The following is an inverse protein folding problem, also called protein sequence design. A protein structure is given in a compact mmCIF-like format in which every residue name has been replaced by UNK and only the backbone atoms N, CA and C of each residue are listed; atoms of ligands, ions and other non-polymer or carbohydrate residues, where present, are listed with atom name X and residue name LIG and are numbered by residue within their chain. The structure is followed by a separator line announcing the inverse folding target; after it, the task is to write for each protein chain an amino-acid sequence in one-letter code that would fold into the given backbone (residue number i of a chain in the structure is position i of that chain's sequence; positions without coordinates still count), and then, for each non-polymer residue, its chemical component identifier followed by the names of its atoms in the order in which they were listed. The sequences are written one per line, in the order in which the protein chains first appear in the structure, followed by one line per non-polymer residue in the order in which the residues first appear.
data_IF_233286006864
#
_entry.id   IF_233286006864
#
_cell.length_a   1.000
_cell.length_b   1.000
_cell.length_c   1.000
_cell.angle_alpha   90.00
_cell.angle_beta   90.00
_cell.angle_gamma   90.00
#
_symmetry.space_group_name_H-M   'P 1'
#
loop_
_entity.id
_entity.type
_entity.pdbx_description
1 polymer ?
2 non-polymer ?
3 non-polymer ?
4 water ?
#
# COMPACT_ATOMS: atom_id res chain seq x y z
N UNK A 12 -8.51 -3.72 7.30
CA UNK A 12 -7.22 -3.31 6.76
C UNK A 12 -7.28 -2.02 5.99
N UNK A 13 -6.14 -1.32 5.86
CA UNK A 13 -6.08 -0.03 5.17
C UNK A 13 -6.05 -0.20 3.66
N UNK A 14 -6.83 0.63 2.96
CA UNK A 14 -6.87 0.58 1.51
C UNK A 14 -5.69 1.33 0.93
N UNK A 15 -5.01 0.72 -0.04
CA UNK A 15 -3.89 1.39 -0.70
C UNK A 15 -3.69 0.88 -2.11
N UNK A 16 -3.87 1.78 -3.08
CA UNK A 16 -3.67 1.45 -4.48
C UNK A 16 -2.19 1.52 -4.87
N UNK A 17 -1.76 0.55 -5.66
CA UNK A 17 -0.39 0.51 -6.16
C UNK A 17 -0.21 1.54 -7.28
N UNK A 18 0.93 2.22 -7.30
CA UNK A 18 1.21 3.20 -8.33
C UNK A 18 1.50 2.53 -9.66
N UNK A 19 1.18 3.22 -10.78
CA UNK A 19 1.44 2.71 -12.12
C UNK A 19 2.89 2.27 -12.34
N UNK A 20 3.84 3.15 -12.06
CA UNK A 20 5.25 2.86 -12.30
C UNK A 20 5.76 1.72 -11.42
N UNK A 21 5.26 1.65 -10.19
CA UNK A 21 5.64 0.58 -9.28
C UNK A 21 5.18 -0.77 -9.83
N UNK A 22 4.03 -0.77 -10.47
CA UNK A 22 3.47 -1.98 -11.05
C UNK A 22 4.17 -2.38 -12.35
N UNK A 23 4.26 -1.43 -13.28
CA UNK A 23 4.80 -1.71 -14.60
C UNK A 23 6.27 -2.09 -14.58
N UNK A 24 7.01 -1.56 -13.60
CA UNK A 24 8.44 -1.85 -13.50
C UNK A 24 8.69 -3.17 -12.77
N UNK A 25 7.81 -3.51 -11.84
CA UNK A 25 7.97 -4.74 -11.06
C UNK A 25 7.45 -5.98 -11.76
N UNK A 26 6.32 -5.85 -12.44
CA UNK A 26 5.67 -6.99 -13.09
C UNK A 26 6.07 -7.15 -14.55
N UNK A 27 7.02 -6.33 -15.00
CA UNK A 27 7.60 -6.51 -16.33
C UNK A 27 8.23 -7.89 -16.44
N UNK A 28 7.90 -8.61 -17.51
CA UNK A 28 8.34 -9.99 -17.66
C UNK A 28 9.62 -10.14 -18.47
N UNK A 29 10.33 -9.03 -18.64
CA UNK A 29 11.60 -9.05 -19.35
C UNK A 29 12.71 -8.51 -18.47
N UNK A 30 12.39 -7.49 -17.68
CA UNK A 30 13.36 -6.88 -16.79
C UNK A 30 13.19 -7.40 -15.37
N UNK A 31 14.30 -7.59 -14.67
CA UNK A 31 14.26 -8.08 -13.30
C UNK A 31 14.35 -6.97 -12.27
N UNK A 32 13.62 -7.13 -11.17
CA UNK A 32 13.67 -6.19 -10.06
C UNK A 32 14.04 -6.93 -8.78
N UNK A 33 14.61 -6.22 -7.82
CA UNK A 33 15.23 -6.85 -6.66
C UNK A 33 14.24 -7.26 -5.57
N UNK A 34 12.98 -6.86 -5.72
CA UNK A 34 11.97 -7.28 -4.75
C UNK A 34 10.77 -7.95 -5.41
N UNK A 35 9.99 -8.65 -4.60
CA UNK A 35 8.84 -9.41 -5.09
C UNK A 35 7.52 -8.77 -4.68
N UNK A 36 6.63 -8.57 -5.65
CA UNK A 36 5.28 -8.07 -5.35
C UNK A 36 4.25 -9.17 -5.53
N UNK A 37 3.27 -9.21 -4.63
CA UNK A 37 2.27 -10.27 -4.65
C UNK A 37 0.85 -9.74 -4.55
N UNK A 38 0.15 -9.69 -5.68
CA UNK A 38 -1.26 -9.35 -5.69
C UNK A 38 -2.09 -10.60 -5.47
N UNK A 39 -2.94 -10.58 -4.45
CA UNK A 39 -3.75 -11.76 -4.12
C UNK A 39 -5.23 -11.45 -4.17
N UNK A 40 -6.01 -12.46 -4.57
CA UNK A 40 -7.46 -12.39 -4.55
C UNK A 40 -8.03 -13.64 -3.92
N UNK A 41 -9.15 -13.50 -3.21
CA UNK A 41 -9.82 -14.63 -2.60
C UNK A 41 -11.26 -14.71 -3.12
N UNK A 42 -11.73 -15.94 -3.36
CA UNK A 42 -13.09 -16.13 -3.82
C UNK A 42 -13.67 -17.45 -3.30
N UNK A 43 -14.90 -17.37 -2.80
CA UNK A 43 -15.58 -18.56 -2.31
C UNK A 43 -16.18 -19.34 -3.47
N UNK A 44 -16.02 -20.66 -3.42
CA UNK A 44 -16.59 -21.53 -4.44
C UNK A 44 -17.92 -22.10 -3.97
N UNK A 45 -19.00 -21.37 -4.24
CA UNK A 45 -20.34 -21.78 -3.82
C UNK A 45 -21.41 -21.02 -4.59
N UNK A 49 -18.84 -19.59 -8.32
CA UNK A 49 -17.85 -18.85 -7.55
C UNK A 49 -18.29 -17.42 -7.28
N UNK A 50 -17.89 -16.88 -6.13
CA UNK A 50 -18.22 -15.51 -5.78
C UNK A 50 -16.96 -14.73 -5.45
N UNK A 51 -16.76 -13.61 -6.14
CA UNK A 51 -15.57 -12.79 -5.92
C UNK A 51 -15.64 -12.06 -4.59
N UNK A 52 -14.93 -12.58 -3.60
CA UNK A 52 -14.86 -11.94 -2.29
C UNK A 52 -13.98 -10.70 -2.37
N UNK A 53 -14.51 -9.62 -2.92
CA UNK A 53 -13.79 -8.35 -2.93
C UNK A 53 -13.63 -7.86 -1.50
N UNK A 54 -12.68 -6.95 -1.30
CA UNK A 54 -12.24 -6.49 0.02
C UNK A 54 -11.49 -7.60 0.79
N UNK A 55 -11.34 -8.76 0.14
CA UNK A 55 -10.43 -9.79 0.64
C UNK A 55 -9.19 -9.79 -0.22
N UNK A 56 -9.12 -8.80 -1.12
CA UNK A 56 -7.99 -8.65 -2.03
C UNK A 56 -7.04 -7.55 -1.56
N UNK A 57 -5.82 -7.59 -2.07
CA UNK A 57 -4.82 -6.61 -1.75
C UNK A 57 -3.50 -7.03 -2.36
N UNK A 58 -2.41 -6.38 -1.99
CA UNK A 58 -1.11 -6.79 -2.50
C UNK A 58 -0.03 -6.75 -1.42
N UNK A 59 1.05 -7.48 -1.67
CA UNK A 59 2.15 -7.55 -0.73
C UNK A 59 3.49 -7.40 -1.43
N UNK A 60 4.49 -6.98 -0.67
CA UNK A 60 5.87 -7.00 -1.15
C UNK A 60 6.72 -7.60 -0.04
N UNK A 61 7.90 -8.11 -0.38
CA UNK A 61 8.78 -8.67 0.64
C UNK A 61 9.20 -7.60 1.65
N UNK A 62 9.30 -7.99 2.91
CA UNK A 62 9.75 -7.08 3.94
C UNK A 62 11.26 -6.91 3.81
N UNK A 63 11.70 -5.66 3.67
CA UNK A 63 13.12 -5.37 3.45
C UNK A 63 13.99 -5.89 4.57
N UNK A 64 15.13 -6.44 4.22
CA UNK A 64 16.04 -6.94 5.20
C UNK A 64 16.61 -5.77 5.92
N UNK A 65 17.12 -6.03 7.09
CA UNK A 65 17.84 -5.04 7.81
C UNK A 65 18.96 -5.72 8.51
N UNK A 66 19.92 -6.23 7.76
CA UNK A 66 21.09 -6.80 8.36
C UNK A 66 21.74 -5.65 9.09
N UNK A 67 21.99 -5.80 10.38
CA UNK A 67 22.55 -4.80 11.27
C UNK A 67 21.83 -5.02 12.54
N UNK A 68 20.52 -4.98 12.48
CA UNK A 68 19.67 -5.60 13.46
C UNK A 68 19.37 -6.89 12.79
N UNK A 69 20.05 -7.96 13.14
CA UNK A 69 19.91 -9.20 12.41
C UNK A 69 18.53 -9.61 11.97
N UNK A 70 18.02 -8.92 10.97
CA UNK A 70 16.73 -9.25 10.40
C UNK A 70 16.95 -9.50 8.94
N UNK A 71 16.52 -10.64 8.47
CA UNK A 71 16.79 -11.01 7.11
C UNK A 71 15.59 -10.93 6.26
N UNK A 72 14.67 -10.08 6.67
CA UNK A 72 13.49 -9.84 5.86
C UNK A 72 12.49 -10.97 5.88
N UNK A 73 11.41 -10.81 5.12
CA UNK A 73 10.41 -11.86 4.97
C UNK A 73 9.83 -11.84 3.56
N UNK A 74 9.87 -12.98 2.89
CA UNK A 74 9.46 -13.07 1.50
C UNK A 74 7.95 -12.86 1.32
N UNK A 75 7.57 -12.41 0.13
CA UNK A 75 6.18 -12.05 -0.17
C UNK A 75 5.21 -13.21 0.03
N UNK A 76 5.64 -14.41 -0.36
CA UNK A 76 4.82 -15.60 -0.23
C UNK A 76 4.49 -15.89 1.24
N UNK A 77 5.52 -15.86 2.09
CA UNK A 77 5.36 -16.15 3.50
C UNK A 77 4.53 -15.09 4.21
N UNK A 78 4.63 -13.85 3.73
CA UNK A 78 3.87 -12.74 4.29
C UNK A 78 2.38 -12.94 4.06
N UNK A 79 2.03 -13.66 3.00
CA UNK A 79 0.63 -13.97 2.74
C UNK A 79 0.14 -15.01 3.74
N UNK A 80 1.01 -15.96 4.06
CA UNK A 80 0.67 -17.01 5.02
C UNK A 80 0.39 -16.43 6.39
N UNK A 81 1.07 -15.35 6.73
CA UNK A 81 0.82 -14.62 7.97
C UNK A 81 -0.55 -13.97 7.91
N UNK A 82 -0.98 -13.63 6.70
CA UNK A 82 -2.19 -12.86 6.48
C UNK A 82 -3.43 -13.74 6.42
N UNK A 83 -3.24 -15.06 6.41
CA UNK A 83 -4.35 -15.99 6.27
C UNK A 83 -5.33 -15.99 7.46
N UNK A 84 -4.81 -15.95 8.71
CA UNK A 84 -5.80 -15.88 9.80
C UNK A 84 -6.61 -14.58 9.77
N UNK A 85 -6.05 -13.53 9.18
CA UNK A 85 -6.76 -12.27 9.04
C UNK A 85 -7.97 -12.40 8.12
N UNK A 86 -7.88 -13.33 7.18
CA UNK A 86 -8.94 -13.53 6.18
C UNK A 86 -10.23 -14.05 6.80
N UNK A 87 -10.11 -14.77 7.92
CA UNK A 87 -11.22 -15.44 8.57
C UNK A 87 -11.98 -16.34 7.59
N UNK A 88 -11.27 -17.31 7.03
CA UNK A 88 -11.87 -18.26 6.10
C UNK A 88 -12.67 -19.30 6.85
N UNK A 89 -13.71 -19.84 6.20
CA UNK A 89 -14.55 -20.86 6.81
C UNK A 89 -14.09 -22.25 6.37
N UNK A 90 -13.72 -23.09 7.34
CA UNK A 90 -13.39 -24.50 7.04
C UNK A 90 -14.59 -25.26 6.45
N UNK A 91 -15.80 -24.74 6.68
CA UNK A 91 -17.01 -25.35 6.16
C UNK A 91 -17.26 -24.96 4.70
N UNK A 92 -16.46 -24.02 4.20
CA UNK A 92 -16.56 -23.60 2.80
C UNK A 92 -15.34 -23.98 1.99
N UNK A 93 -15.33 -23.58 0.73
CA UNK A 93 -14.22 -23.88 -0.17
C UNK A 93 -13.79 -22.61 -0.91
N UNK A 94 -12.50 -22.29 -0.84
CA UNK A 94 -11.99 -21.07 -1.44
C UNK A 94 -10.88 -21.34 -2.45
N UNK A 95 -10.76 -20.45 -3.42
CA UNK A 95 -9.59 -20.46 -4.30
C UNK A 95 -8.86 -19.13 -4.19
N UNK A 96 -7.60 -19.19 -3.77
CA UNK A 96 -6.77 -18.01 -3.68
C UNK A 96 -5.94 -17.85 -4.94
N UNK A 97 -5.99 -16.67 -5.55
CA UNK A 97 -5.21 -16.38 -6.74
C UNK A 97 -4.04 -15.47 -6.44
N UNK A 98 -2.85 -15.90 -6.85
CA UNK A 98 -1.65 -15.10 -6.65
C UNK A 98 -1.16 -14.50 -7.96
N UNK A 99 -0.99 -13.18 -7.97
CA UNK A 99 -0.31 -12.50 -9.06
C UNK A 99 1.05 -12.04 -8.53
N UNK A 100 2.05 -12.89 -8.69
CA UNK A 100 3.34 -12.67 -8.04
C UNK A 100 4.40 -12.25 -9.06
N UNK A 101 5.30 -11.38 -8.64
CA UNK A 101 6.31 -10.83 -9.53
C UNK A 101 7.37 -11.87 -9.87
N UNK A 102 7.97 -12.46 -8.84
CA UNK A 102 8.89 -13.58 -9.05
C UNK A 102 8.21 -14.88 -8.62
N UNK A 103 8.51 -15.97 -9.32
CA UNK A 103 8.03 -17.29 -8.90
C UNK A 103 8.65 -17.62 -7.54
N UNK A 104 7.83 -18.13 -6.62
CA UNK A 104 8.28 -18.55 -5.28
C UNK A 104 9.54 -19.41 -5.32
N UNK A 105 10.44 -19.19 -4.37
CA UNK A 105 11.72 -19.88 -4.35
C UNK A 105 11.62 -21.18 -3.55
N UNK A 106 12.76 -21.88 -3.47
CA UNK A 106 12.83 -23.12 -2.69
C UNK A 106 13.94 -23.06 -1.66
N UNK A 107 15.12 -22.61 -2.09
CA UNK A 107 16.31 -22.65 -1.24
C UNK A 107 16.26 -21.66 -0.07
N UNK A 108 15.12 -21.01 0.12
CA UNK A 108 14.95 -20.08 1.24
C UNK A 108 13.67 -20.35 2.01
N UNK A 109 12.89 -21.32 1.53
CA UNK A 109 11.77 -21.84 2.31
C UNK A 109 10.36 -21.46 1.90
N UNK A 110 10.21 -20.86 0.72
CA UNK A 110 8.89 -20.44 0.27
C UNK A 110 8.06 -21.60 -0.25
N UNK A 111 8.63 -22.38 -1.17
CA UNK A 111 7.91 -23.49 -1.78
C UNK A 111 7.46 -24.53 -0.75
N UNK A 112 8.38 -24.92 0.13
CA UNK A 112 8.10 -25.92 1.13
C UNK A 112 7.04 -25.51 2.14
N UNK A 113 7.03 -24.23 2.50
CA UNK A 113 6.11 -23.74 3.52
C UNK A 113 4.75 -23.37 2.91
N UNK A 114 4.74 -23.02 1.63
CA UNK A 114 3.49 -22.79 0.92
C UNK A 114 2.79 -24.11 0.64
N UNK A 115 3.57 -25.10 0.23
CA UNK A 115 3.06 -26.45 0.01
C UNK A 115 2.51 -27.02 1.30
N UNK A 116 3.22 -26.81 2.40
CA UNK A 116 2.80 -27.30 3.70
C UNK A 116 1.49 -26.68 4.15
N UNK A 117 1.29 -25.41 3.81
CA UNK A 117 0.05 -24.71 4.15
C UNK A 117 -1.15 -25.35 3.47
N UNK A 118 -0.97 -25.77 2.22
CA UNK A 118 -2.04 -26.37 1.44
C UNK A 118 -2.49 -27.71 2.02
N UNK A 119 -1.57 -28.39 2.70
CA UNK A 119 -1.85 -29.70 3.28
C UNK A 119 -2.60 -29.55 4.60
N UNK A 120 -2.24 -28.54 5.37
CA UNK A 120 -2.93 -28.24 6.62
C UNK A 120 -4.30 -27.67 6.33
N UNK A 121 -4.42 -26.99 5.18
CA UNK A 121 -5.67 -26.34 4.78
C UNK A 121 -6.15 -26.84 3.43
N UNK A 122 -6.86 -27.97 3.43
CA UNK A 122 -7.35 -28.56 2.19
C UNK A 122 -8.64 -27.90 1.72
N UNK A 123 -9.11 -26.91 2.46
CA UNK A 123 -10.32 -26.18 2.09
C UNK A 123 -10.00 -25.03 1.13
N UNK A 124 -8.72 -24.80 0.88
CA UNK A 124 -8.30 -23.75 -0.02
C UNK A 124 -7.43 -24.28 -1.15
N UNK A 125 -7.72 -23.84 -2.37
CA UNK A 125 -6.91 -24.19 -3.53
C UNK A 125 -6.16 -22.97 -4.01
N UNK A 126 -4.91 -23.15 -4.42
CA UNK A 126 -4.06 -22.03 -4.79
C UNK A 126 -3.85 -21.92 -6.30
N UNK A 127 -3.82 -20.69 -6.80
CA UNK A 127 -3.51 -20.42 -8.20
C UNK A 127 -2.45 -19.33 -8.30
N UNK A 128 -1.30 -19.68 -8.85
CA UNK A 128 -0.18 -18.75 -8.91
C UNK A 128 0.14 -18.31 -10.33
N UNK A 129 0.03 -17.00 -10.57
CA UNK A 129 0.44 -16.42 -11.84
C UNK A 129 1.76 -15.67 -11.67
N UNK A 130 2.86 -16.32 -12.03
CA UNK A 130 4.17 -15.69 -11.96
C UNK A 130 4.39 -14.81 -13.18
N UNK A 131 4.86 -13.59 -12.92
CA UNK A 131 5.16 -12.66 -14.01
C UNK A 131 6.57 -12.89 -14.52
N UNK A 132 7.32 -13.70 -13.80
CA UNK A 132 8.74 -13.90 -14.08
C UNK A 132 9.27 -15.13 -13.37
N UNK A 133 10.17 -15.86 -14.02
CA UNK A 133 10.74 -17.05 -13.41
C UNK A 133 11.99 -16.70 -12.62
N UNK A 134 11.98 -16.97 -11.33
CA UNK A 134 13.09 -16.64 -10.44
C UNK A 134 14.19 -17.69 -10.52
N UNK A 135 14.96 -17.64 -11.61
CA UNK A 135 16.01 -18.63 -11.84
C UNK A 135 17.30 -18.29 -11.11
N UNK A 136 17.25 -17.28 -10.25
CA UNK A 136 18.39 -16.92 -9.41
C UNK A 136 18.63 -18.05 -8.42
N UNK A 137 17.55 -18.66 -7.95
CA UNK A 137 17.62 -19.85 -7.13
C UNK A 137 18.08 -21.02 -8.00
N UNK A 138 19.17 -21.70 -7.59
CA UNK A 138 19.65 -22.86 -8.34
C UNK A 138 18.61 -23.97 -8.42
N UNK A 139 17.73 -24.04 -7.42
CA UNK A 139 16.66 -25.03 -7.39
C UNK A 139 15.31 -24.41 -7.71
N UNK A 140 15.28 -23.50 -8.68
CA UNK A 140 14.04 -22.80 -9.01
C UNK A 140 13.03 -23.74 -9.65
N UNK A 141 13.52 -24.74 -10.37
CA UNK A 141 12.65 -25.73 -10.99
C UNK A 141 11.96 -26.60 -9.94
N UNK A 142 12.71 -26.96 -8.90
CA UNK A 142 12.18 -27.81 -7.83
C UNK A 142 11.11 -27.09 -7.02
N UNK A 143 11.18 -25.76 -6.99
CA UNK A 143 10.17 -24.96 -6.31
C UNK A 143 8.85 -25.03 -7.05
N UNK A 144 8.90 -24.81 -8.36
CA UNK A 144 7.70 -24.83 -9.20
C UNK A 144 7.04 -26.19 -9.22
N UNK A 145 7.85 -27.25 -9.18
CA UNK A 145 7.34 -28.61 -9.21
C UNK A 145 6.67 -28.99 -7.89
N UNK A 146 7.24 -28.52 -6.79
CA UNK A 146 6.69 -28.78 -5.47
C UNK A 146 5.31 -28.12 -5.30
N UNK A 147 5.18 -26.92 -5.86
CA UNK A 147 3.93 -26.17 -5.77
C UNK A 147 2.81 -26.88 -6.52
N UNK A 148 3.13 -27.46 -7.67
CA UNK A 148 2.16 -28.20 -8.46
C UNK A 148 1.73 -29.48 -7.73
N UNK A 149 2.70 -30.17 -7.15
CA UNK A 149 2.43 -31.43 -6.45
C UNK A 149 1.66 -31.20 -5.16
N UNK A 150 1.49 -29.95 -4.77
CA UNK A 150 0.74 -29.59 -3.58
C UNK A 150 -0.70 -29.21 -3.93
N UNK A 151 -1.04 -29.35 -5.21
CA UNK A 151 -2.37 -29.02 -5.68
C UNK A 151 -2.58 -27.53 -5.91
N UNK A 152 -1.63 -26.91 -6.60
CA UNK A 152 -1.73 -25.48 -6.91
C UNK A 152 -1.41 -25.21 -8.37
N UNK A 153 -2.26 -24.42 -9.02
CA UNK A 153 -2.04 -24.04 -10.42
C UNK A 153 -0.85 -23.09 -10.55
N UNK A 154 0.20 -23.58 -11.20
CA UNK A 154 1.40 -22.77 -11.42
C UNK A 154 1.44 -22.30 -12.87
N UNK A 155 1.18 -21.01 -13.07
CA UNK A 155 1.09 -20.48 -14.43
C UNK A 155 1.96 -19.24 -14.62
N UNK A 156 1.97 -18.72 -15.84
CA UNK A 156 2.69 -17.51 -16.17
C UNK A 156 1.72 -16.41 -16.55
N UNK A 157 1.95 -15.21 -16.00
CA UNK A 157 1.08 -14.07 -16.28
C UNK A 157 1.03 -13.73 -17.78
N UNK A 158 -0.18 -13.72 -18.32
CA UNK A 158 -0.41 -13.33 -19.71
C UNK A 158 -1.00 -11.91 -19.69
N UNK A 159 -1.28 -11.35 -20.87
CA UNK A 159 -1.85 -10.00 -20.96
C UNK A 159 -3.09 -9.85 -20.11
N UNK A 160 -3.94 -10.88 -20.13
CA UNK A 160 -5.18 -10.90 -19.35
C UNK A 160 -4.91 -10.64 -17.87
N UNK A 161 -3.89 -11.27 -17.33
CA UNK A 161 -3.56 -11.12 -15.91
C UNK A 161 -2.95 -9.76 -15.62
N UNK A 162 -2.10 -9.29 -16.52
CA UNK A 162 -1.47 -7.99 -16.37
C UNK A 162 -2.51 -6.87 -16.44
N UNK A 163 -3.46 -7.02 -17.36
CA UNK A 163 -4.54 -6.05 -17.52
C UNK A 163 -5.43 -6.06 -16.27
N UNK A 164 -5.71 -7.25 -15.76
CA UNK A 164 -6.53 -7.41 -14.57
C UNK A 164 -5.89 -6.74 -13.36
N UNK A 165 -4.60 -6.99 -13.16
CA UNK A 165 -3.87 -6.38 -12.05
C UNK A 165 -3.84 -4.87 -12.17
N UNK A 166 -3.69 -4.37 -13.40
CA UNK A 166 -3.71 -2.94 -13.65
C UNK A 166 -5.06 -2.36 -13.29
N UNK A 167 -6.12 -3.06 -13.67
CA UNK A 167 -7.48 -2.60 -13.40
C UNK A 167 -7.83 -2.70 -11.92
N UNK A 168 -7.35 -3.74 -11.26
CA UNK A 168 -7.78 -4.06 -9.91
C UNK A 168 -6.96 -3.42 -8.80
N UNK A 169 -5.64 -3.53 -8.91
CA UNK A 169 -4.74 -3.13 -7.81
C UNK A 169 -4.04 -1.79 -8.05
N UNK A 170 -3.93 -1.39 -9.31
CA UNK A 170 -3.18 -0.19 -9.68
C UNK A 170 -4.05 1.06 -9.70
N UNK A 171 -3.53 2.15 -9.14
CA UNK A 171 -4.19 3.46 -9.22
C UNK A 171 -4.06 4.00 -10.65
N UNK A 172 -4.86 3.47 -11.55
CA UNK A 172 -4.76 3.82 -12.97
C UNK A 172 -5.40 5.16 -13.29
N UNK A 173 -6.26 5.63 -12.40
CA UNK A 173 -6.94 6.92 -12.56
C UNK A 173 -7.70 7.01 -13.88
N UNK A 174 -8.32 5.91 -14.29
CA UNK A 174 -9.10 5.87 -15.51
C UNK A 174 -8.31 5.44 -16.74
N UNK A 175 -7.00 5.65 -16.70
CA UNK A 175 -6.13 5.31 -17.82
C UNK A 175 -6.09 3.80 -18.05
N UNK A 176 -6.27 3.39 -19.31
CA UNK A 176 -6.27 1.98 -19.67
C UNK A 176 -4.88 1.35 -19.61
N UNK A 177 -4.82 0.02 -19.56
CA UNK A 177 -3.55 -0.68 -19.46
C UNK A 177 -2.79 -0.63 -20.78
N UNK A 178 -1.55 -0.17 -20.72
CA UNK A 178 -0.67 -0.16 -21.87
C UNK A 178 0.45 -1.17 -21.68
N UNK A 179 0.37 -2.29 -22.40
CA UNK A 179 1.37 -3.36 -22.32
C UNK A 179 2.74 -2.88 -22.77
N UNK A 180 3.76 -3.18 -21.98
CA UNK A 180 5.13 -2.81 -22.32
C UNK A 180 5.62 -3.60 -23.54
N UNK A 181 6.72 -3.15 -24.12
CA UNK A 181 7.29 -3.79 -25.30
C UNK A 181 7.72 -5.24 -24.99
N UNK A 182 7.17 -6.18 -25.75
CA UNK A 182 7.56 -7.57 -25.62
C UNK A 182 6.82 -8.36 -24.56
N UNK A 183 5.71 -7.80 -24.07
CA UNK A 183 4.92 -8.44 -23.02
C UNK A 183 4.44 -9.82 -23.46
N UNK A 184 3.76 -9.87 -24.61
CA UNK A 184 3.29 -11.14 -25.16
C UNK A 184 4.44 -12.04 -25.55
N UNK A 185 5.51 -11.46 -26.07
CA UNK A 185 6.68 -12.21 -26.52
C UNK A 185 7.33 -12.95 -25.36
N UNK A 186 7.59 -12.23 -24.27
CA UNK A 186 8.24 -12.82 -23.10
C UNK A 186 7.33 -13.82 -22.41
N UNK A 187 6.02 -13.56 -22.46
CA UNK A 187 5.04 -14.44 -21.83
C UNK A 187 5.09 -15.83 -22.44
N UNK A 188 5.13 -15.89 -23.77
CA UNK A 188 5.19 -17.16 -24.48
C UNK A 188 6.47 -17.93 -24.18
N UNK A 189 7.60 -17.21 -24.22
CA UNK A 189 8.89 -17.81 -23.93
C UNK A 189 8.94 -18.37 -22.51
N UNK A 190 8.40 -17.61 -21.56
CA UNK A 190 8.35 -18.04 -20.17
C UNK A 190 7.33 -19.16 -19.97
N UNK A 191 6.26 -19.13 -20.76
CA UNK A 191 5.25 -20.18 -20.69
C UNK A 191 5.78 -21.49 -21.25
N UNK A 192 6.66 -21.38 -22.24
CA UNK A 192 7.31 -22.54 -22.81
C UNK A 192 8.27 -23.15 -21.81
N UNK A 193 8.97 -22.29 -21.08
CA UNK A 193 9.92 -22.73 -20.07
C UNK A 193 9.21 -23.44 -18.93
N UNK A 194 8.09 -22.90 -18.49
CA UNK A 194 7.37 -23.43 -17.34
C UNK A 194 6.81 -24.83 -17.58
N UNK A 195 6.14 -25.01 -18.72
CA UNK A 195 5.50 -26.28 -19.02
C UNK A 195 6.55 -27.34 -19.33
N UNK A 196 7.73 -26.89 -19.76
CA UNK A 196 8.86 -27.80 -19.97
C UNK A 196 9.39 -28.28 -18.62
N UNK A 197 9.33 -27.40 -17.63
CA UNK A 197 9.74 -27.74 -16.27
C UNK A 197 8.73 -28.68 -15.61
N UNK A 198 7.45 -28.36 -15.76
CA UNK A 198 6.38 -29.16 -15.18
C UNK A 198 6.11 -30.42 -15.98
N UNK A 199 6.68 -30.49 -17.18
CA UNK A 199 6.66 -31.72 -17.96
C UNK A 199 7.41 -32.81 -17.22
N UNK A 200 8.53 -32.42 -16.60
CA UNK A 200 9.33 -33.33 -15.81
C UNK A 200 9.05 -33.20 -14.32
N UNK B 12 -11.80 -2.11 -2.66
CA UNK B 12 -10.53 -1.54 -2.24
C UNK B 12 -9.53 -2.59 -1.79
N UNK B 13 -8.33 -2.57 -2.38
CA UNK B 13 -7.26 -3.53 -2.03
C UNK B 13 -6.54 -3.15 -0.73
N UNK B 14 -6.34 -4.13 0.14
CA UNK B 14 -5.70 -3.88 1.43
C UNK B 14 -4.18 -3.98 1.32
N UNK B 15 -3.49 -3.07 2.01
CA UNK B 15 -2.05 -3.12 2.10
C UNK B 15 -1.55 -2.47 3.38
N UNK B 16 -0.83 -3.23 4.20
CA UNK B 16 -0.27 -2.71 5.43
C UNK B 16 1.09 -2.06 5.19
N UNK B 17 1.30 -0.90 5.80
CA UNK B 17 2.58 -0.21 5.70
C UNK B 17 3.62 -0.92 6.55
N UNK B 18 4.81 -1.13 5.99
CA UNK B 18 5.88 -1.80 6.72
C UNK B 18 6.49 -0.89 7.78
N UNK B 19 6.84 -1.48 8.95
CA UNK B 19 7.38 -0.76 10.11
C UNK B 19 8.51 0.20 9.78
N UNK B 20 9.47 -0.26 8.97
CA UNK B 20 10.62 0.55 8.61
C UNK B 20 10.22 1.76 7.76
N UNK B 21 9.27 1.54 6.85
CA UNK B 21 8.81 2.61 5.98
C UNK B 21 8.02 3.66 6.78
N UNK B 22 7.25 3.21 7.76
CA UNK B 22 6.52 4.13 8.63
C UNK B 22 7.46 4.98 9.46
N UNK B 23 8.41 4.33 10.13
CA UNK B 23 9.34 5.02 11.01
C UNK B 23 10.29 5.95 10.26
N UNK B 24 10.70 5.53 9.06
CA UNK B 24 11.62 6.33 8.27
C UNK B 24 10.94 7.56 7.68
N UNK B 25 9.62 7.50 7.54
CA UNK B 25 8.86 8.60 6.94
C UNK B 25 8.16 9.51 7.94
N UNK B 26 7.83 8.98 9.12
CA UNK B 26 7.10 9.76 10.11
C UNK B 26 7.97 10.19 11.29
N UNK B 27 9.27 9.94 11.19
CA UNK B 27 10.21 10.46 12.17
C UNK B 27 10.25 11.97 12.09
N UNK B 28 9.96 12.64 13.20
CA UNK B 28 9.95 14.10 13.24
C UNK B 28 11.36 14.67 13.43
N UNK B 29 12.36 13.84 13.18
CA UNK B 29 13.75 14.26 13.20
C UNK B 29 14.38 13.99 11.84
N UNK B 30 13.83 13.01 11.13
CA UNK B 30 14.30 12.68 9.80
C UNK B 30 13.42 13.35 8.74
N UNK B 31 14.05 14.03 7.80
CA UNK B 31 13.34 14.69 6.72
C UNK B 31 13.53 13.99 5.39
N UNK B 32 12.47 13.38 4.89
CA UNK B 32 12.54 12.61 3.64
C UNK B 32 11.89 13.33 2.47
N UNK B 33 12.29 12.96 1.25
CA UNK B 33 11.71 13.53 0.04
C UNK B 33 10.43 12.80 -0.37
N UNK B 34 9.74 12.24 0.62
CA UNK B 34 8.46 11.60 0.39
C UNK B 34 7.43 12.10 1.40
N UNK B 35 6.20 12.26 0.94
CA UNK B 35 5.10 12.60 1.82
C UNK B 35 4.13 11.43 1.92
N UNK B 36 3.85 11.00 3.15
CA UNK B 36 2.88 9.96 3.39
C UNK B 36 1.65 10.53 4.06
N UNK B 37 0.47 10.03 3.69
CA UNK B 37 -0.79 10.60 4.16
C UNK B 37 -1.75 9.50 4.61
N UNK B 38 -1.67 9.12 5.88
CA UNK B 38 -2.66 8.23 6.47
C UNK B 38 -3.95 9.00 6.67
N UNK B 39 -5.06 8.44 6.19
CA UNK B 39 -6.35 9.12 6.29
C UNK B 39 -7.43 8.22 6.91
N UNK B 40 -8.32 8.85 7.67
CA UNK B 40 -9.48 8.15 8.21
C UNK B 40 -10.72 9.00 8.00
N UNK B 41 -11.78 8.38 7.50
CA UNK B 41 -13.05 9.06 7.32
C UNK B 41 -14.05 8.59 8.37
N UNK B 42 -14.82 9.53 8.93
CA UNK B 42 -15.88 9.19 9.87
C UNK B 42 -17.01 10.21 9.75
N UNK B 43 -18.23 9.76 10.00
CA UNK B 43 -19.41 10.60 9.87
C UNK B 43 -19.85 11.15 11.22
N UNK B 44 -20.13 12.45 11.25
CA UNK B 44 -20.55 13.11 12.48
C UNK B 44 -22.07 13.05 12.65
N UNK B 45 -22.53 12.56 13.79
CA UNK B 45 -23.96 12.46 14.07
C UNK B 45 -24.35 13.24 15.34
N UNK B 46 -25.40 12.77 16.00
CA UNK B 46 -25.87 13.40 17.23
C UNK B 46 -24.87 13.25 18.38
N UNK B 48 -22.23 11.73 18.80
CA UNK B 48 -21.36 10.60 18.49
C UNK B 48 -20.97 10.58 17.02
N UNK B 49 -19.85 9.94 16.73
CA UNK B 49 -19.41 9.78 15.36
C UNK B 49 -19.75 8.38 14.85
N UNK B 50 -19.57 8.18 13.55
CA UNK B 50 -19.70 6.87 12.95
C UNK B 50 -18.40 6.57 12.21
N UNK B 51 -17.53 5.80 12.85
CA UNK B 51 -16.21 5.52 12.29
C UNK B 51 -16.33 4.60 11.07
N UNK B 52 -15.84 5.09 9.93
CA UNK B 52 -15.89 4.34 8.69
C UNK B 52 -14.54 3.63 8.47
N UNK B 53 -14.29 2.61 9.27
CA UNK B 53 -13.06 1.81 9.16
C UNK B 53 -12.97 1.13 7.80
N UNK B 54 -14.11 1.10 7.11
CA UNK B 54 -14.17 0.70 5.71
C UNK B 54 -13.27 1.58 4.85
N UNK B 55 -13.11 2.83 5.25
CA UNK B 55 -12.46 3.84 4.41
C UNK B 55 -11.05 4.22 4.87
N UNK B 56 -10.44 3.41 5.73
CA UNK B 56 -9.07 3.67 6.15
C UNK B 56 -8.10 3.40 5.01
N UNK B 57 -6.97 4.11 5.01
CA UNK B 57 -5.96 3.93 4.00
C UNK B 57 -4.87 4.97 4.09
N UNK B 58 -3.88 4.87 3.21
CA UNK B 58 -2.81 5.85 3.17
C UNK B 58 -2.34 6.14 1.75
N UNK B 59 -1.66 7.26 1.56
CA UNK B 59 -1.15 7.66 0.26
C UNK B 59 0.28 8.14 0.39
N UNK B 60 1.00 8.13 -0.73
CA UNK B 60 2.23 8.89 -0.85
C UNK B 60 2.16 9.72 -2.12
N UNK B 61 3.13 10.60 -2.31
CA UNK B 61 3.21 11.36 -3.54
C UNK B 61 3.52 10.40 -4.68
N UNK B 62 3.28 10.84 -5.91
CA UNK B 62 3.57 10.01 -7.07
C UNK B 62 4.96 10.30 -7.60
N UNK B 63 5.73 9.24 -7.84
CA UNK B 63 7.09 9.39 -8.35
C UNK B 63 7.10 10.10 -9.69
N UNK B 64 7.97 11.09 -9.82
CA UNK B 64 8.11 11.84 -11.06
C UNK B 64 8.76 10.97 -12.13
N UNK B 65 8.65 11.39 -13.39
CA UNK B 65 9.30 10.71 -14.49
C UNK B 65 9.88 11.72 -15.48
N UNK B 66 11.03 12.28 -15.12
CA UNK B 66 11.68 13.34 -15.88
C UNK B 66 11.89 12.99 -17.35
N UNK B 67 11.99 11.69 -17.64
CA UNK B 67 12.13 11.23 -19.01
C UNK B 67 11.16 10.10 -19.30
N UNK B 69 8.20 12.95 -19.07
CA UNK B 69 8.22 14.22 -18.38
C UNK B 69 6.93 14.50 -17.62
N UNK B 70 6.97 14.27 -16.30
CA UNK B 70 5.84 14.56 -15.43
C UNK B 70 6.33 14.63 -13.99
N UNK B 71 6.03 15.75 -13.33
CA UNK B 71 6.68 16.12 -12.07
C UNK B 71 6.09 15.43 -10.83
N UNK B 72 5.22 14.45 -11.05
CA UNK B 72 4.62 13.73 -9.95
C UNK B 72 3.41 14.45 -9.38
N UNK B 73 2.72 13.79 -8.46
CA UNK B 73 1.52 14.34 -7.87
C UNK B 73 1.57 14.23 -6.34
N UNK B 74 1.46 15.37 -5.67
CA UNK B 74 1.58 15.41 -4.21
C UNK B 74 0.46 14.65 -3.50
N UNK B 75 0.78 14.17 -2.29
CA UNK B 75 -0.13 13.31 -1.54
C UNK B 75 -1.47 13.98 -1.25
N UNK B 76 -1.44 15.28 -0.98
CA UNK B 76 -2.66 16.04 -0.69
C UNK B 76 -3.63 15.99 -1.87
N UNK B 77 -3.09 16.26 -3.06
CA UNK B 77 -3.87 16.20 -4.29
C UNK B 77 -4.34 14.78 -4.57
N UNK B 78 -3.51 13.81 -4.19
CA UNK B 78 -3.81 12.40 -4.38
C UNK B 78 -5.00 11.96 -3.53
N UNK B 79 -5.26 12.67 -2.44
CA UNK B 79 -6.43 12.39 -1.61
C UNK B 79 -7.67 13.01 -2.22
N UNK B 80 -7.49 14.12 -2.93
CA UNK B 80 -8.60 14.81 -3.56
C UNK B 80 -9.10 14.00 -4.75
N UNK B 81 -8.20 13.20 -5.33
CA UNK B 81 -8.58 12.28 -6.40
C UNK B 81 -9.34 11.09 -5.81
N UNK B 82 -9.25 10.93 -4.50
CA UNK B 82 -9.79 9.77 -3.81
C UNK B 82 -11.23 9.97 -3.34
N UNK B 83 -11.59 11.23 -3.09
CA UNK B 83 -12.87 11.58 -2.47
C UNK B 83 -14.12 10.99 -3.16
N UNK B 84 -14.21 11.02 -4.51
CA UNK B 84 -15.40 10.42 -5.11
C UNK B 84 -15.55 8.92 -4.82
N UNK B 85 -14.43 8.22 -4.67
CA UNK B 85 -14.46 6.80 -4.37
C UNK B 85 -15.08 6.51 -3.00
N UNK B 86 -14.99 7.50 -2.11
CA UNK B 86 -15.53 7.37 -0.77
C UNK B 86 -17.06 7.45 -0.78
N UNK B 87 -17.60 8.08 -1.83
CA UNK B 87 -19.04 8.21 -2.02
C UNK B 87 -19.74 8.81 -0.80
N UNK B 88 -19.24 9.96 -0.36
CA UNK B 88 -19.80 10.63 0.82
C UNK B 88 -21.18 11.19 0.55
N UNK B 89 -22.05 11.14 1.55
CA UNK B 89 -23.38 11.70 1.45
C UNK B 89 -23.33 13.22 1.59
N UNK B 90 -23.73 13.95 0.54
CA UNK B 90 -23.72 15.42 0.56
C UNK B 90 -24.58 15.97 1.68
N UNK B 91 -25.64 15.24 2.06
CA UNK B 91 -26.53 15.65 3.13
C UNK B 91 -25.86 15.56 4.49
N UNK B 92 -25.16 14.45 4.72
CA UNK B 92 -24.45 14.24 5.98
C UNK B 92 -23.15 15.05 6.04
N UNK B 93 -22.63 15.26 7.24
CA UNK B 93 -21.34 15.93 7.40
C UNK B 93 -20.28 14.93 7.88
N UNK B 94 -19.10 15.04 7.29
CA UNK B 94 -18.01 14.11 7.59
C UNK B 94 -16.78 14.84 8.13
N UNK B 95 -16.04 14.19 9.00
CA UNK B 95 -14.75 14.71 9.45
C UNK B 95 -13.61 13.83 8.92
N UNK B 96 -12.81 14.40 8.03
CA UNK B 96 -11.66 13.70 7.48
C UNK B 96 -10.41 13.96 8.31
N UNK B 97 -9.77 12.89 8.76
CA UNK B 97 -8.56 13.02 9.56
C UNK B 97 -7.32 12.63 8.76
N UNK B 98 -6.35 13.54 8.73
CA UNK B 98 -5.09 13.27 8.06
C UNK B 98 -3.94 13.09 9.05
N UNK B 99 -3.09 12.10 8.80
CA UNK B 99 -1.81 11.99 9.48
C UNK B 99 -0.73 12.10 8.43
N UNK B 100 -0.46 13.32 7.98
CA UNK B 100 0.41 13.55 6.83
C UNK B 100 1.87 13.74 7.25
N UNK B 101 2.78 13.20 6.45
CA UNK B 101 4.20 13.21 6.79
C UNK B 101 4.78 14.63 6.77
N UNK B 102 4.53 15.36 5.68
CA UNK B 102 4.91 16.76 5.61
C UNK B 102 3.66 17.62 5.63
N UNK B 103 3.75 18.81 6.23
CA UNK B 103 2.69 19.78 6.11
C UNK B 103 2.56 20.20 4.65
N UNK B 104 1.32 20.28 4.14
CA UNK B 104 1.07 20.63 2.74
C UNK B 104 1.72 21.95 2.33
N UNK B 105 2.25 21.99 1.11
CA UNK B 105 2.96 23.17 0.62
C UNK B 105 2.01 24.26 0.12
N UNK B 106 2.59 25.32 -0.42
CA UNK B 106 1.81 26.41 -1.00
C UNK B 106 2.30 26.78 -2.40
N UNK B 107 3.61 26.70 -2.60
CA UNK B 107 4.21 27.03 -3.89
C UNK B 107 3.67 26.13 -4.99
N UNK B 108 3.41 24.89 -4.64
CA UNK B 108 2.66 23.98 -5.50
C UNK B 108 1.20 24.02 -5.07
N UNK B 109 0.31 23.62 -5.96
CA UNK B 109 -1.12 23.81 -5.74
C UNK B 109 -1.77 22.94 -4.67
N UNK B 110 -1.04 22.65 -3.60
CA UNK B 110 -1.56 21.79 -2.53
C UNK B 110 -2.56 22.52 -1.63
N UNK B 111 -2.09 23.53 -0.91
CA UNK B 111 -2.94 24.29 0.00
C UNK B 111 -4.07 24.97 -0.77
N UNK B 112 -3.82 25.32 -2.02
CA UNK B 112 -4.81 25.94 -2.86
C UNK B 112 -5.97 25.02 -3.20
N UNK B 113 -5.65 23.81 -3.64
CA UNK B 113 -6.68 22.85 -4.03
C UNK B 113 -7.47 22.36 -2.81
N UNK B 114 -6.80 22.26 -1.67
CA UNK B 114 -7.47 21.82 -0.45
C UNK B 114 -8.43 22.91 0.02
N UNK B 115 -8.01 24.16 -0.09
CA UNK B 115 -8.86 25.31 0.24
C UNK B 115 -10.12 25.29 -0.60
N UNK B 116 -9.95 25.10 -1.91
CA UNK B 116 -11.07 25.06 -2.84
C UNK B 116 -12.00 23.89 -2.53
N UNK B 117 -11.42 22.76 -2.14
CA UNK B 117 -12.20 21.57 -1.84
C UNK B 117 -13.09 21.78 -0.63
N UNK B 118 -12.51 22.26 0.47
CA UNK B 118 -13.25 22.52 1.69
C UNK B 118 -14.31 23.60 1.48
N UNK B 119 -14.01 24.52 0.56
CA UNK B 119 -14.94 25.61 0.23
C UNK B 119 -16.13 25.08 -0.54
N UNK B 120 -15.87 24.20 -1.50
CA UNK B 120 -16.92 23.60 -2.32
C UNK B 120 -17.70 22.54 -1.54
N UNK B 121 -16.99 21.47 -1.14
CA UNK B 121 -17.59 20.42 -0.35
C UNK B 121 -17.70 20.83 1.12
N UNK B 122 -18.75 21.57 1.44
CA UNK B 122 -18.93 22.11 2.79
C UNK B 122 -19.33 21.06 3.81
N UNK B 123 -19.65 19.86 3.34
CA UNK B 123 -20.07 18.77 4.21
C UNK B 123 -18.86 17.99 4.74
N UNK B 124 -17.67 18.58 4.64
CA UNK B 124 -16.45 17.93 5.07
C UNK B 124 -15.61 18.81 6.00
N UNK B 125 -15.28 18.28 7.17
CA UNK B 125 -14.35 18.94 8.07
C UNK B 125 -13.01 18.21 8.01
N UNK B 126 -11.94 18.96 7.76
CA UNK B 126 -10.62 18.35 7.63
C UNK B 126 -9.78 18.54 8.89
N UNK B 127 -9.26 17.46 9.41
CA UNK B 127 -8.37 17.50 10.57
C UNK B 127 -7.00 16.97 10.19
N UNK B 128 -6.01 17.86 10.13
CA UNK B 128 -4.69 17.50 9.67
C UNK B 128 -3.67 17.38 10.81
N UNK B 129 -3.00 16.23 10.88
CA UNK B 129 -1.92 16.03 11.82
C UNK B 129 -0.59 15.88 11.07
N UNK B 130 0.27 16.87 11.20
CA UNK B 130 1.57 16.85 10.53
C UNK B 130 2.66 16.30 11.44
N UNK B 131 3.51 15.44 10.90
CA UNK B 131 4.63 14.88 11.65
C UNK B 131 5.73 15.93 11.78
N UNK B 132 5.89 16.73 10.73
CA UNK B 132 6.89 17.78 10.69
C UNK B 132 6.51 18.87 9.68
N UNK B 133 7.11 20.04 9.82
CA UNK B 133 6.76 21.18 8.98
C UNK B 133 7.66 21.29 7.74
N UNK B 134 7.02 21.44 6.58
CA UNK B 134 7.72 21.54 5.31
C UNK B 134 8.24 22.95 5.08
N UNK B 135 9.24 23.36 5.85
CA UNK B 135 9.77 24.73 5.78
C UNK B 135 10.75 24.93 4.63
N UNK B 136 10.86 23.92 3.77
CA UNK B 136 11.73 24.02 2.59
C UNK B 136 11.00 24.75 1.48
N UNK B 137 9.71 24.99 1.71
CA UNK B 137 8.90 25.82 0.82
C UNK B 137 8.84 27.23 1.41
N UNK B 138 9.38 28.23 0.69
CA UNK B 138 9.43 29.62 1.15
C UNK B 138 8.10 30.15 1.69
N UNK B 139 6.99 29.63 1.17
CA UNK B 139 5.67 30.07 1.58
C UNK B 139 4.96 28.98 2.39
N UNK B 140 5.72 28.30 3.25
CA UNK B 140 5.16 27.24 4.09
C UNK B 140 4.25 27.83 5.15
N UNK B 141 4.56 29.05 5.59
CA UNK B 141 3.74 29.74 6.57
C UNK B 141 2.36 30.06 5.99
N UNK B 142 2.34 30.56 4.77
CA UNK B 142 1.10 30.93 4.11
C UNK B 142 0.24 29.71 3.81
N UNK B 143 0.89 28.57 3.64
CA UNK B 143 0.20 27.31 3.38
C UNK B 143 -0.66 26.91 4.57
N UNK B 144 -0.02 26.81 5.73
CA UNK B 144 -0.70 26.44 6.97
C UNK B 144 -1.79 27.44 7.33
N UNK B 145 -1.56 28.70 7.01
CA UNK B 145 -2.51 29.78 7.34
C UNK B 145 -3.76 29.71 6.46
N UNK B 146 -3.59 29.40 5.18
CA UNK B 146 -4.73 29.30 4.27
C UNK B 146 -5.57 28.06 4.62
N UNK B 147 -4.91 27.00 5.05
CA UNK B 147 -5.60 25.80 5.51
C UNK B 147 -6.44 26.11 6.75
N UNK B 148 -5.90 26.97 7.62
CA UNK B 148 -6.60 27.38 8.83
C UNK B 148 -7.83 28.21 8.49
N UNK B 149 -7.68 29.08 7.50
CA UNK B 149 -8.79 29.93 7.04
C UNK B 149 -9.85 29.10 6.34
N UNK B 150 -9.45 27.95 5.80
CA UNK B 150 -10.35 27.06 5.10
C UNK B 150 -11.24 26.30 6.07
N UNK B 151 -10.85 26.29 7.34
CA UNK B 151 -11.67 25.68 8.38
C UNK B 151 -11.12 24.36 8.89
N UNK B 152 -9.86 24.09 8.55
CA UNK B 152 -9.23 22.83 8.94
C UNK B 152 -8.54 22.93 10.30
N UNK B 153 -8.50 21.81 11.02
CA UNK B 153 -7.74 21.74 12.27
C UNK B 153 -6.31 21.28 11.98
N UNK B 154 -5.37 22.23 11.98
CA UNK B 154 -3.98 21.88 11.74
C UNK B 154 -3.20 21.80 13.05
N UNK B 155 -2.59 20.65 13.30
CA UNK B 155 -1.79 20.44 14.49
C UNK B 155 -0.64 19.47 14.24
N UNK B 156 0.26 19.34 15.21
CA UNK B 156 1.44 18.50 15.06
C UNK B 156 1.24 17.13 15.71
N UNK B 157 1.73 16.08 15.05
CA UNK B 157 1.62 14.73 15.58
C UNK B 157 2.41 14.55 16.87
N UNK B 158 1.77 13.98 17.88
CA UNK B 158 2.42 13.63 19.13
C UNK B 158 2.49 12.11 19.26
N UNK B 159 2.99 11.63 20.40
CA UNK B 159 3.09 10.21 20.67
C UNK B 159 1.78 9.47 20.41
N UNK B 160 0.68 10.08 20.82
CA UNK B 160 -0.66 9.49 20.65
C UNK B 160 -0.97 9.21 19.19
N UNK B 161 -0.70 10.19 18.33
CA UNK B 161 -0.99 10.08 16.92
C UNK B 161 -0.02 9.13 16.22
N UNK B 162 1.21 9.07 16.72
CA UNK B 162 2.21 8.17 16.17
C UNK B 162 1.89 6.72 16.54
N UNK B 163 1.50 6.50 17.79
CA UNK B 163 1.15 5.16 18.26
C UNK B 163 -0.12 4.67 17.56
N UNK B 164 -1.02 5.59 17.25
CA UNK B 164 -2.26 5.25 16.56
C UNK B 164 -1.98 4.71 15.17
N UNK B 165 -1.23 5.47 14.37
CA UNK B 165 -0.89 5.08 13.01
C UNK B 165 -0.09 3.78 12.98
N UNK B 166 0.69 3.54 14.02
CA UNK B 166 1.44 2.29 14.12
C UNK B 166 0.49 1.12 14.32
N UNK B 167 -0.48 1.30 15.20
CA UNK B 167 -1.46 0.26 15.49
C UNK B 167 -2.44 0.08 14.35
N UNK B 168 -2.72 1.15 13.63
CA UNK B 168 -3.78 1.15 12.63
C UNK B 168 -3.29 0.86 11.21
N UNK B 169 -2.12 1.37 10.86
CA UNK B 169 -1.67 1.31 9.47
C UNK B 169 -0.42 0.47 9.24
N UNK B 170 0.21 0.02 10.31
CA UNK B 170 1.47 -0.73 10.19
C UNK B 170 1.30 -2.21 10.46
N UNK B 171 1.93 -3.05 9.64
CA UNK B 171 1.99 -4.49 9.90
C UNK B 171 2.97 -4.76 11.04
N UNK B 172 2.52 -4.50 12.27
CA UNK B 172 3.37 -4.58 13.45
C UNK B 172 3.51 -6.01 13.98
N UNK B 173 2.46 -6.82 13.79
CA UNK B 173 2.42 -8.19 14.26
C UNK B 173 2.69 -8.31 15.77
N UNK B 174 1.93 -7.58 16.58
CA UNK B 174 2.04 -7.69 18.02
C UNK B 174 3.03 -6.73 18.65
N UNK B 175 4.05 -6.36 17.88
CA UNK B 175 5.08 -5.44 18.36
C UNK B 175 4.51 -4.05 18.64
N UNK B 176 4.60 -3.60 19.89
CA UNK B 176 4.10 -2.29 20.30
C UNK B 176 4.91 -1.16 19.68
N UNK B 177 4.33 0.03 19.66
CA UNK B 177 5.01 1.20 19.10
C UNK B 177 6.21 1.59 19.95
N UNK B 178 7.38 1.67 19.33
CA UNK B 178 8.61 1.99 20.03
C UNK B 178 9.09 3.40 19.68
N UNK B 179 8.93 4.34 20.60
CA UNK B 179 9.29 5.75 20.38
C UNK B 179 10.77 5.94 20.03
N UNK B 180 11.04 6.70 18.98
CA UNK B 180 12.42 7.07 18.66
C UNK B 180 12.89 8.16 19.62
N UNK B 181 14.20 8.35 19.70
CA UNK B 181 14.78 9.33 20.61
C UNK B 181 14.35 10.75 20.25
N UNK B 182 13.89 11.48 21.26
CA UNK B 182 13.51 12.88 21.08
C UNK B 182 12.18 13.08 20.40
N UNK B 183 11.30 12.09 20.49
CA UNK B 183 9.99 12.17 19.86
C UNK B 183 9.16 13.31 20.45
N UNK B 184 9.09 13.37 21.78
CA UNK B 184 8.31 14.40 22.47
C UNK B 184 8.89 15.78 22.28
N UNK B 185 10.22 15.87 22.32
CA UNK B 185 10.91 17.15 22.19
C UNK B 185 10.67 17.79 20.82
N UNK B 186 10.66 16.95 19.79
CA UNK B 186 10.44 17.43 18.44
C UNK B 186 8.98 17.86 18.27
N UNK B 187 8.07 17.12 18.89
CA UNK B 187 6.65 17.46 18.88
C UNK B 187 6.42 18.85 19.49
N UNK B 188 6.91 19.01 20.72
CA UNK B 188 6.74 20.27 21.46
C UNK B 188 7.39 21.44 20.71
N UNK B 189 8.54 21.19 20.12
CA UNK B 189 9.25 22.22 19.37
C UNK B 189 8.47 22.62 18.12
N UNK B 190 7.99 21.63 17.40
CA UNK B 190 7.22 21.87 16.18
C UNK B 190 5.85 22.45 16.48
N UNK B 191 5.30 22.13 17.65
CA UNK B 191 4.03 22.69 18.06
C UNK B 191 4.14 24.21 18.25
N UNK B 192 5.26 24.63 18.82
CA UNK B 192 5.50 26.05 19.05
C UNK B 192 5.65 26.83 17.77
N UNK B 193 6.31 26.23 16.78
CA UNK B 193 6.50 26.88 15.48
C UNK B 193 5.16 27.08 14.79
N UNK B 194 4.33 26.03 14.79
CA UNK B 194 2.99 26.10 14.22
C UNK B 194 2.15 27.12 14.98
N UNK B 195 2.37 27.19 16.29
CA UNK B 195 1.68 28.14 17.15
C UNK B 195 2.06 29.57 16.79
N UNK B 196 3.28 29.74 16.30
CA UNK B 196 3.77 31.06 15.87
C UNK B 196 3.25 31.41 14.48
N UNK B 197 3.21 30.41 13.60
CA UNK B 197 2.73 30.60 12.24
C UNK B 197 1.23 30.90 12.23
N UNK B 198 0.49 30.23 13.11
CA UNK B 198 -0.97 30.41 13.16
C UNK B 198 -1.38 31.59 14.03
N UNK B 199 -0.41 32.20 14.70
CA UNK B 199 -0.69 33.40 15.49
C UNK B 199 -0.88 34.61 14.58
N UNK B 200 -2.14 35.01 14.39
CA UNK B 200 -2.45 36.14 13.54
C UNK B 200 -2.09 37.48 14.19
X LIG C 1 11.12 -14.86 -3.89
X LIG D 1 11.09 -17.02 -1.50
X LIG E 1 14.76 -0.64 -4.51
X LIG F 1 2.48 2.47 -2.96
X LIG G 1 4.23 -1.21 0.81
X LIG H 1 13.34 1.03 -2.72
X LIG I 1 2.47 19.97 -1.95
X LIG J 1 4.25 18.23 -0.09
X LIG K 1 4.29 0.78 -0.87
#
# INVERSE_FOLDING_TARGET
GPGHMEASPASGPRHLMDPHIFTSNFNNGIGRHKTYLCYEVERLDNGTSVKMDQHRGFLHNQAKNLLCGFYGRHAALRFLDLVPSLQLDPAQIYRVTWFISWSPCFSWGCAGEVRAFLQENTHVRLRIFAARIYDYDPLYKEALQMLRDAGAQVSIMTYDEFKHCWDTFVDHQGAPFQPWDGLDEHSQALSGRLRAILQNQGN
GPGHMEASPASGPRHLMDPHIFTSNFNNGIGRHKTYLCYEVERLDNGTSVKMDQHRGFLHNQAKNLLCGFYGRHAALRFLDLVPSLQLDPAQIYRVTWFISWSPCFSWGCAGEVRAFLQENTHVRLRIFAARIYDYDPLYKEALQMLRDAGAQVSIMTYDEFKHCWDTFVDHQGAPFQPWDGLDEHSQALSGRLRAILQNQGN
ZN ZN
ZN ZN
ZN ZN
ZN ZN
ZN ZN
CL CL
ZN ZN
ZN ZN
CL CL
#
